data_IF_799707955925
#
_entry.id   IF_799707955925
#
_cell.length_a   1.000
_cell.length_b   1.000
_cell.length_c   1.000
_cell.angle_alpha   90.00
_cell.angle_beta   90.00
_cell.angle_gamma   90.00
#
_symmetry.space_group_name_H-M   'P 1'
#
loop_
_entity.id
_entity.type
_entity.pdbx_description
1 polymer ?
#
# COMPACT_ATOMS: atom_id res chain seq x y z
N UNK A 1 17.85 -7.32 -16.44
CA UNK A 1 16.40 -6.99 -17.07
C UNK A 1 15.82 -8.63 -17.50
N UNK A 2 16.47 -9.07 -18.67
CA UNK A 2 15.86 -9.90 -19.05
C UNK A 2 15.36 -11.43 -18.41
N UNK A 3 15.88 -11.74 -16.96
CA UNK A 3 15.06 -12.95 -16.36
C UNK A 3 14.03 -12.55 -15.43
N UNK A 4 13.64 -11.26 -15.28
CA UNK A 4 12.44 -10.81 -15.02
C UNK A 4 11.24 -10.86 -16.08
N UNK A 5 11.81 -10.57 -16.98
CA UNK A 5 10.97 -11.03 -18.59
C UNK A 5 11.17 -12.16 -19.07
N UNK A 6 11.81 -12.94 -18.84
CA UNK A 6 11.52 -14.50 -19.24
C UNK A 6 10.89 -15.34 -17.97
N UNK A 7 10.34 -15.12 -17.02
CA UNK A 7 9.53 -15.00 -15.78
C UNK A 7 8.17 -15.04 -15.98
N UNK A 8 7.68 -13.67 -16.73
CA UNK A 8 6.44 -12.84 -17.31
C UNK A 8 6.16 -13.81 -18.48
N UNK A 9 7.17 -13.98 -19.21
CA UNK A 9 6.45 -15.00 -20.74
C UNK A 9 6.28 -16.39 -19.88
N UNK A 10 6.97 -16.75 -19.37
CA UNK A 10 6.06 -18.36 -18.59
C UNK A 10 5.31 -18.18 -17.95
N UNK A 11 4.91 -16.88 -16.95
CA UNK A 11 3.98 -16.42 -16.33
C UNK A 11 2.74 -17.02 -17.34
N UNK A 12 2.68 -15.89 -18.38
CA UNK A 12 1.66 -15.76 -19.20
C UNK A 12 1.17 -17.13 -19.84
N UNK A 13 2.55 -17.99 -20.21
CA UNK A 13 2.13 -19.22 -21.29
C UNK A 13 1.66 -20.39 -20.40
N UNK A 14 1.76 -20.37 -18.59
CA UNK A 14 1.15 -20.90 -17.93
C UNK A 14 -0.42 -20.67 -17.59
N UNK A 15 -0.61 -19.34 -17.68
CA UNK A 15 -2.20 -18.45 -17.36
C UNK A 15 -3.00 -19.31 -19.33
N UNK A 16 -2.13 -19.40 -20.24
CA UNK A 16 -3.00 -19.59 -21.33
C UNK A 16 -3.49 -21.39 -21.17
N UNK A 17 -2.21 -21.77 -20.63
CA UNK A 17 -2.61 -23.05 -20.13
C UNK A 17 -3.99 -23.32 -19.39
N UNK A 18 -3.94 -23.07 -18.40
CA UNK A 18 -4.84 -22.94 -17.38
C UNK A 18 -6.07 -22.66 -18.15
N UNK A 19 -6.04 -21.41 -18.66
CA UNK A 19 -7.38 -20.68 -19.34
C UNK A 19 -7.95 -21.63 -20.40
N UNK A 20 -7.19 -22.42 -21.27
CA UNK A 20 -7.88 -23.46 -21.96
C UNK A 20 -8.26 -24.85 -21.15
N UNK A 21 -7.65 -25.52 -19.86
CA UNK A 21 -8.23 -25.73 -19.35
C UNK A 21 -9.59 -25.67 -18.36
N UNK A 22 -9.62 -24.75 -18.01
CA UNK A 22 -10.87 -24.15 -17.39
C UNK A 22 -12.24 -23.63 -18.45
N UNK A 23 -11.64 -23.84 -19.57
CA UNK A 23 -13.10 -23.22 -20.71
C UNK A 23 -13.18 -24.50 -21.12
N UNK A 24 -12.84 -26.11 -20.86
CA UNK A 24 -13.40 -27.32 -21.32
C UNK A 24 -14.56 -27.23 -20.41
N UNK A 25 -15.47 -27.64 -20.94
CA UNK A 25 -17.01 -27.89 -20.56
C UNK A 25 -16.72 -29.56 -19.85
N UNK A 26 -16.64 -29.81 -18.43
CA UNK A 26 -17.07 -30.59 -17.08
C UNK A 26 -14.99 -30.39 -16.32
N UNK A 27 -14.73 -29.01 -16.71
CA UNK A 27 -13.81 -27.94 -15.86
C UNK A 27 -14.02 -28.17 -14.75
N UNK A 28 -13.03 -28.48 -13.69
CA UNK A 28 -13.48 -28.88 -12.16
C UNK A 28 -12.81 -27.18 -11.74
N UNK A 29 -13.35 -27.17 -10.12
CA UNK A 29 -12.89 -26.03 -9.37
C UNK A 29 -11.18 -26.21 -9.26
N UNK A 30 -10.54 -27.19 -9.06
CA UNK A 30 -9.51 -27.17 -8.76
C UNK A 30 -9.17 -26.72 -10.46
N UNK A 31 -9.25 -26.69 -11.86
CA UNK A 31 -8.97 -26.36 -12.44
C UNK A 31 -8.89 -24.60 -12.71
N UNK A 32 -10.04 -23.85 -12.44
CA UNK A 32 -10.32 -22.62 -11.86
C UNK A 32 -9.30 -22.14 -10.70
N UNK A 33 -9.19 -22.60 -9.75
CA UNK A 33 -8.31 -22.13 -8.76
C UNK A 33 -6.81 -22.19 -9.17
N UNK A 34 -6.27 -23.35 -10.31
CA UNK A 34 -5.20 -23.11 -11.48
C UNK A 34 -4.72 -22.29 -11.73
N UNK A 35 -5.31 -21.74 -12.55
CA UNK A 35 -5.52 -20.61 -13.52
C UNK A 35 -6.03 -19.07 -12.53
N UNK A 36 -6.31 -18.95 -11.74
CA UNK A 36 -6.40 -17.94 -10.64
C UNK A 36 -4.98 -17.75 -9.80
N UNK A 37 -4.54 -18.79 -9.44
CA UNK A 37 -2.88 -18.86 -8.75
C UNK A 37 -2.59 -18.64 -9.98
N UNK A 38 -1.79 -19.05 -11.27
CA UNK A 38 -1.54 -18.63 -12.54
C UNK A 38 -1.34 -16.84 -12.84
N UNK A 39 -2.57 -16.60 -12.76
CA UNK A 39 -3.07 -14.85 -12.88
C UNK A 39 -2.41 -14.18 -11.59
N UNK A 40 -2.60 -14.64 -10.51
CA UNK A 40 -1.74 -13.94 -9.49
C UNK A 40 -0.83 -14.02 -9.76
N UNK A 41 0.32 -15.15 -10.03
CA UNK A 41 1.63 -15.14 -10.35
C UNK A 41 1.81 -14.53 -11.11
N UNK A 42 1.54 -14.01 -12.20
CA UNK A 42 1.60 -12.92 -13.26
C UNK A 42 1.44 -11.67 -13.34
N UNK A 43 0.50 -11.28 -12.23
CA UNK A 43 0.35 -10.13 -11.83
C UNK A 43 1.43 -9.68 -10.43
N UNK A 44 1.81 -10.48 -9.96
CA UNK A 44 2.99 -10.47 -8.92
C UNK A 44 3.97 -9.96 -9.39
N UNK A 45 5.00 -10.60 -10.47
CA UNK A 45 6.04 -10.40 -11.10
C UNK A 45 6.03 -8.82 -11.91
N UNK A 46 4.78 -8.44 -12.38
CA UNK A 46 4.01 -7.12 -13.18
C UNK A 46 4.48 -6.21 -12.07
N UNK A 47 3.95 -6.04 -10.91
CA UNK A 47 4.57 -5.35 -9.68
C UNK A 47 5.18 -5.48 -9.37
N UNK A 48 6.20 -6.73 -9.59
CA UNK A 48 7.84 -5.83 -8.88
C UNK A 48 8.47 -5.91 -10.17
N UNK A 49 8.09 -5.47 -11.34
CA UNK A 49 8.02 -4.66 -12.21
C UNK A 49 8.09 -3.34 -12.29
N UNK A 50 6.95 -3.00 -11.71
CA UNK A 50 6.56 -1.44 -11.81
C UNK A 50 6.79 -1.21 -10.42
N UNK A 51 6.78 -1.40 -9.48
CA UNK A 51 7.78 -0.93 -7.86
C UNK A 51 9.46 -0.85 -8.23
N UNK A 52 9.99 -1.40 -9.27
CA UNK A 52 11.38 -1.25 -9.56
C UNK A 52 11.64 -0.20 -10.62
N UNK A 53 10.74 0.01 -11.47
CA UNK A 53 10.26 1.91 -12.32
C UNK A 53 10.00 2.63 -11.40
N UNK A 54 9.15 2.80 -10.52
CA UNK A 54 8.96 3.63 -9.82
C UNK A 54 9.96 4.24 -8.99
N UNK A 55 10.67 3.41 -8.14
CA UNK A 55 11.68 3.29 -7.20
C UNK A 55 13.05 4.08 -8.24
N UNK A 56 13.22 3.60 -9.31
CA UNK A 56 13.76 4.06 -10.09
C UNK A 56 13.32 5.59 -10.92
N UNK A 57 12.37 5.56 -10.90
CA UNK A 57 11.37 7.46 -11.24
C UNK A 57 12.07 8.23 -9.84
N UNK A 58 11.93 7.82 -8.74
CA UNK A 58 11.88 8.31 -7.42
C UNK A 58 13.18 8.99 -7.93
N UNK A 59 14.32 8.24 -8.10
CA UNK A 59 15.91 8.33 -7.75
C UNK A 59 16.40 9.35 -8.89
N UNK A 60 15.53 9.24 -10.19
CA UNK A 60 15.80 9.92 -11.42
C UNK A 60 14.88 11.65 -11.06
N UNK A 61 14.08 11.10 -10.37
CA UNK A 61 12.88 12.77 -9.68
C UNK A 61 13.80 13.92 -8.66
N UNK A 62 15.17 13.30 -8.02
CA UNK A 62 16.06 13.61 -6.76
C UNK A 62 17.02 14.02 -7.90
N UNK A 63 16.95 14.61 -8.76
CA UNK A 63 18.41 15.57 -9.44
C UNK A 63 18.86 16.66 -7.70
N UNK A 64 19.85 17.10 -8.19
CA UNK A 64 20.49 17.61 -6.83
C UNK A 64 19.59 19.28 -6.15
N UNK A 65 18.63 19.40 -6.96
CA UNK A 65 17.42 20.18 -6.59
C UNK A 65 16.44 19.28 -6.14
N UNK A 66 16.42 18.89 -4.69
CA UNK A 66 15.24 17.71 -3.92
C UNK A 66 13.90 18.79 -3.81
N UNK A 67 12.85 18.42 -3.65
CA UNK A 67 11.41 19.38 -3.54
C UNK A 67 11.47 20.66 -2.71
N UNK A 68 11.49 21.71 -3.71
CA UNK A 68 11.08 22.86 -3.07
C UNK A 68 10.08 22.73 -1.70
N UNK A 69 11.10 23.17 -0.69
CA UNK A 69 10.52 23.52 0.47
C UNK A 69 9.25 23.54 0.79
N UNK A 70 8.22 22.68 1.54
CA UNK A 70 7.15 22.49 1.92
C UNK A 70 7.12 23.94 2.47
N UNK A 71 5.79 24.93 2.85
CA UNK A 71 5.92 26.23 3.28
C UNK A 71 6.10 25.95 4.49
N UNK A 72 7.26 26.09 5.27
CA UNK A 72 7.20 25.70 6.86
C UNK A 72 5.69 26.34 7.50
N UNK A 73 5.19 25.38 7.83
CA UNK A 73 3.90 26.21 8.94
C UNK A 73 4.21 27.04 10.13
N UNK A 74 4.23 28.30 9.69
CA UNK A 74 4.85 29.51 10.33
C UNK A 74 4.62 28.81 11.67
N UNK A 75 5.58 29.44 12.17
CA UNK A 75 5.90 29.01 14.08
C UNK A 75 4.48 29.62 14.88
N UNK A 76 3.52 28.54 15.39
CA UNK A 76 2.28 29.41 15.98
C UNK A 76 2.70 29.73 17.07
N UNK A 77 3.29 30.44 17.71
CA UNK A 77 3.71 31.26 18.87
C UNK A 77 2.62 30.42 19.79
N UNK A 78 3.02 29.44 21.15
CA UNK A 78 2.16 28.99 21.93
C UNK A 78 2.59 30.31 22.77
N UNK A 79 1.55 31.40 22.86
CA UNK A 79 1.31 32.28 24.62
C UNK A 79 -0.24 31.14 24.86
N UNK A 80 0.52 29.82 25.66
CA UNK A 80 -0.13 29.63 26.39
C UNK A 80 -0.20 30.25 27.59
N UNK A 81 -1.08 31.32 27.98
CA UNK A 81 -0.94 32.10 29.18
C UNK A 81 -1.79 31.08 29.99
N UNK A 82 -0.73 30.66 30.71
CA UNK A 82 -1.13 29.55 32.12
C UNK A 82 -2.15 30.28 33.09
N UNK A 83 -3.38 29.84 32.58
CA UNK A 83 -4.82 29.86 33.52
C UNK A 83 -3.98 29.49 34.82
N UNK A 84 -3.59 30.40 36.38
CA UNK A 84 -3.80 29.77 37.24
C UNK A 84 -5.27 28.70 37.89
N UNK A 85 -5.02 27.33 38.05
CA UNK A 85 -5.76 26.29 38.21
C UNK A 85 -6.36 27.05 39.89
N UNK A 86 -7.07 28.05 39.53
CA UNK A 86 -8.01 28.23 40.67
C UNK A 86 -9.39 27.11 41.77
N UNK A 87 -8.95 26.26 42.42
CA UNK A 87 -9.82 26.09 43.15
C UNK A 87 -11.29 26.17 43.10
N UNK A 88 -11.88 24.88 43.03
CA UNK A 88 -13.11 24.72 43.42
C UNK A 88 -13.16 23.60 44.23
N UNK A 89 -13.02 23.75 45.70
CA UNK A 89 -13.56 22.50 46.22
C UNK A 89 -14.79 22.91 46.91
N UNK A 90 -15.50 22.01 47.16
CA UNK A 90 -16.59 22.39 48.00
C UNK A 90 -17.97 21.85 46.78
N UNK A 91 -18.19 20.55 46.73
CA UNK A 91 -18.89 19.77 48.21
C UNK A 91 -20.49 19.14 47.56
N UNK A 92 -20.71 18.17 47.47
CA UNK A 92 -22.20 17.24 47.66
C UNK A 92 -21.51 15.59 47.98
N UNK A 93 -21.92 15.68 49.03
CA UNK A 93 -21.74 14.37 49.80
C UNK A 93 -22.65 14.94 51.03
N UNK A 94 -24.01 13.65 50.57
CA UNK A 94 -24.89 13.81 51.69
C UNK A 94 -25.92 12.69 50.80
N UNK A 95 -25.77 11.51 50.76
CA UNK A 95 -26.38 10.11 51.17
C UNK A 95 -27.39 9.99 52.09
N UNK A 96 -28.34 10.46 52.38
CA UNK A 96 -29.38 10.27 53.43
C UNK A 96 -30.29 8.98 52.78
N UNK A 97 -30.13 7.93 54.21
CA UNK A 97 -31.08 7.22 54.72
C UNK A 97 -31.59 7.79 55.78
#
# INVERSE_FOLDING_TARGET
MTEIQDQIEDARRRVAICQRRAERPGARVEDELALQSARNRLLTLELRVLQRIVALQKKFGKGPGGPLAAPEPAERKKHRRMLPYMRWGFTYLEVKR
#
